data_IF_584361895735
#
_entry.id   IF_584361895735
#
_cell.length_a   1.000
_cell.length_b   1.000
_cell.length_c   1.000
_cell.angle_alpha   90.00
_cell.angle_beta   90.00
_cell.angle_gamma   90.00
#
_symmetry.space_group_name_H-M   'P 1'
#
loop_
_entity.id
_entity.type
_entity.pdbx_description
1 polymer ?
#
# COMPACT_ATOMS: atom_id res chain seq x y z
N UNK A 1 53.00 -53.01 9.47
CA UNK A 1 51.59 -53.06 9.64
C UNK A 1 50.90 -51.94 8.96
N UNK A 2 50.80 -52.43 7.85
CA UNK A 2 50.36 -51.30 7.01
C UNK A 2 48.95 -51.51 5.73
N UNK A 3 48.13 -50.78 5.70
CA UNK A 3 46.88 -50.83 5.38
C UNK A 3 45.96 -51.34 3.99
N UNK A 4 45.32 -52.06 3.90
CA UNK A 4 44.65 -52.58 2.64
C UNK A 4 43.08 -51.82 2.49
N UNK A 5 42.95 -51.35 1.27
CA UNK A 5 41.18 -50.95 0.59
C UNK A 5 39.86 -50.41 1.36
N UNK A 6 39.35 -49.43 0.98
CA UNK A 6 38.21 -50.02 -0.06
C UNK A 6 37.73 -48.35 -0.46
N UNK A 7 36.66 -48.79 -1.36
CA UNK A 7 36.34 -47.63 -2.47
C UNK A 7 34.96 -46.81 -1.88
N UNK A 8 34.51 -45.51 -2.41
CA UNK A 8 33.22 -45.21 -2.66
C UNK A 8 33.27 -44.20 -3.58
N UNK A 9 32.51 -43.95 -4.79
CA UNK A 9 31.44 -43.42 -5.32
C UNK A 9 31.00 -42.33 -4.70
N UNK A 10 30.80 -41.84 -6.32
CA UNK A 10 29.39 -40.65 -6.25
C UNK A 10 28.82 -39.59 -5.31
N UNK A 11 29.56 -38.71 -5.31
CA UNK A 11 28.43 -37.59 -5.05
C UNK A 11 28.70 -35.79 -6.02
N UNK A 12 27.91 -35.71 -6.92
CA UNK A 12 28.02 -34.00 -7.46
C UNK A 12 27.48 -33.47 -6.48
N UNK A 13 27.67 -32.39 -6.16
CA UNK A 13 26.98 -31.29 -5.34
C UNK A 13 26.80 -29.97 -6.52
N UNK A 14 25.71 -29.93 -6.84
CA UNK A 14 24.93 -28.87 -7.57
C UNK A 14 24.90 -28.03 -6.55
N UNK A 15 25.09 -26.43 -7.17
CA UNK A 15 25.37 -24.92 -6.43
C UNK A 15 24.16 -25.10 -6.68
N UNK A 16 23.21 -25.60 -5.83
CA UNK A 16 21.80 -24.78 -5.44
C UNK A 16 22.03 -23.18 -4.88
N UNK A 17 21.95 -22.21 -5.93
CA UNK A 17 21.55 -20.91 -6.04
C UNK A 17 20.62 -21.05 -4.47
N UNK A 18 20.48 -20.77 -2.95
CA UNK A 18 19.59 -20.52 -1.99
C UNK A 18 18.56 -19.47 -2.96
N UNK A 19 17.75 -19.41 -3.26
CA UNK A 19 16.39 -19.09 -3.65
C UNK A 19 16.01 -18.51 -2.38
N UNK A 20 16.03 -16.79 -2.29
CA UNK A 20 15.64 -16.26 -1.39
C UNK A 20 14.14 -15.98 -1.12
N UNK A 21 13.58 -16.29 0.04
CA UNK A 21 11.81 -16.34 -0.18
C UNK A 21 11.60 -14.86 -0.12
N UNK A 22 10.58 -14.55 -0.74
CA UNK A 22 9.85 -13.65 -0.79
C UNK A 22 8.77 -13.55 0.25
N UNK A 23 8.70 -12.46 1.47
CA UNK A 23 8.33 -12.44 2.81
C UNK A 23 7.40 -12.04 3.35
N UNK A 24 6.67 -11.76 2.27
CA UNK A 24 4.81 -11.30 2.60
C UNK A 24 3.77 -11.54 2.17
N UNK A 25 2.45 -12.28 3.22
CA UNK A 25 1.24 -12.78 2.63
C UNK A 25 0.03 -12.59 3.58
N UNK A 26 -1.45 -12.84 2.88
CA UNK A 26 -2.27 -11.67 4.12
C UNK A 26 -3.54 -13.04 3.58
N UNK A 27 -4.03 -12.92 4.97
CA UNK A 27 -5.18 -14.12 5.33
C UNK A 27 -6.63 -13.14 5.87
N UNK A 28 -8.16 -13.22 4.94
CA UNK A 28 -8.22 -12.18 5.54
C UNK A 28 -9.30 -11.73 6.59
N UNK A 29 -8.57 -12.23 7.90
CA UNK A 29 -9.00 -12.08 9.18
C UNK A 29 -8.47 -11.32 10.09
N UNK A 30 -7.23 -10.47 9.48
CA UNK A 30 -6.24 -9.85 10.10
C UNK A 30 -5.39 -10.55 10.84
N UNK A 31 -4.38 -11.52 10.64
CA UNK A 31 -3.52 -12.17 10.75
C UNK A 31 -2.65 -12.35 9.75
N UNK A 32 -1.30 -12.16 9.88
CA UNK A 32 -0.22 -12.60 9.12
C UNK A 32 0.15 -14.20 9.58
N UNK A 33 0.09 -15.18 8.56
CA UNK A 33 0.57 -16.22 8.45
C UNK A 33 1.20 -16.37 7.09
N UNK A 34 2.71 -17.22 7.05
CA UNK A 34 3.03 -17.69 5.75
C UNK A 34 3.44 -19.22 6.29
N UNK A 35 2.36 -19.98 5.35
CA UNK A 35 2.83 -21.76 5.24
C UNK A 35 2.22 -22.17 3.83
N UNK A 36 2.95 -22.29 2.83
CA UNK A 36 2.57 -23.45 1.88
C UNK A 36 1.28 -23.15 1.11
N UNK A 37 1.21 -22.52 0.06
CA UNK A 37 -0.28 -22.33 -0.94
C UNK A 37 0.12 -21.42 -1.59
N UNK A 38 -0.74 -21.16 -3.11
CA UNK A 38 -0.54 -20.32 -4.20
C UNK A 38 -0.85 -18.86 -3.92
N UNK A 39 0.15 -18.05 -4.21
CA UNK A 39 0.45 -16.45 -3.81
C UNK A 39 -0.72 -15.74 -4.30
N UNK A 40 -1.95 -15.46 -4.42
CA UNK A 40 -2.70 -14.46 -4.19
C UNK A 40 -2.57 -13.28 -3.50
N UNK A 41 -1.60 -12.28 -3.75
CA UNK A 41 -1.44 -10.66 -3.74
C UNK A 41 -2.48 -9.83 -4.00
N UNK A 42 -4.09 -10.55 -5.10
CA UNK A 42 -4.49 -9.24 -5.61
C UNK A 42 -4.86 -8.79 -4.66
N UNK A 43 -5.13 -7.35 -5.19
CA UNK A 43 -5.55 -6.13 -3.94
C UNK A 43 -4.15 -5.62 -3.09
N UNK A 44 -3.75 -6.33 -2.58
CA UNK A 44 -1.84 -5.27 -1.63
C UNK A 44 -1.14 -4.42 -3.29
N UNK A 45 -1.00 -3.56 -2.02
CA UNK A 45 -0.15 -2.75 -2.37
C UNK A 45 1.04 -2.90 -3.25
N UNK A 46 1.85 -3.09 -3.66
CA UNK A 46 3.41 -3.22 -4.34
C UNK A 46 4.37 -2.51 -3.53
N UNK A 47 3.41 -0.89 -3.51
CA UNK A 47 4.08 -0.20 -2.66
C UNK A 47 4.36 -0.16 -1.03
N UNK A 48 3.26 -1.22 -0.63
CA UNK A 48 3.61 -1.25 0.76
C UNK A 48 4.73 -2.48 0.86
N UNK A 49 4.57 -3.84 0.40
CA UNK A 49 6.11 -4.68 0.08
C UNK A 49 7.03 -4.06 0.10
N UNK A 50 7.43 -2.90 -0.98
CA UNK A 50 8.53 -2.38 -1.00
C UNK A 50 9.06 -1.20 0.16
N UNK A 51 7.86 -0.76 1.03
CA UNK A 51 8.07 0.20 2.02
C UNK A 51 8.92 -1.11 3.09
N UNK A 52 8.51 -2.14 3.26
CA UNK A 52 8.35 -2.82 4.28
C UNK A 52 9.59 -3.72 3.99
N UNK A 53 10.01 -3.58 2.59
CA UNK A 53 11.44 -4.47 2.67
C UNK A 53 12.12 -3.39 2.53
N UNK A 54 12.07 -2.27 2.56
CA UNK A 54 12.98 -1.24 2.41
C UNK A 54 13.34 -1.04 4.07
N UNK A 55 11.95 -0.93 4.92
CA UNK A 55 12.47 -0.64 6.41
C UNK A 55 13.22 -2.27 7.06
N UNK A 56 13.09 -3.09 6.71
CA UNK A 56 13.60 -4.34 7.03
C UNK A 56 15.04 -4.13 6.67
N UNK A 57 15.64 -3.93 5.40
CA UNK A 57 16.84 -3.51 5.08
C UNK A 57 17.64 -2.44 5.88
N UNK A 58 17.42 -0.88 6.13
CA UNK A 58 17.78 -0.42 6.55
C UNK A 58 17.69 -0.05 7.91
N UNK A 59 16.88 -1.20 8.97
CA UNK A 59 16.84 -1.14 9.82
C UNK A 59 17.53 -2.29 10.67
N UNK A 60 17.74 -3.18 10.00
CA UNK A 60 18.21 -4.99 10.33
C UNK A 60 18.86 -5.29 9.24
N UNK A 61 19.53 -4.32 8.35
CA UNK A 61 20.20 -5.16 7.06
C UNK A 61 19.87 -6.32 6.67
N UNK A 62 18.26 -6.37 6.54
CA UNK A 62 17.69 -7.86 6.40
C UNK A 62 17.59 -8.73 6.85
N UNK A 63 17.84 -8.95 7.95
CA UNK A 63 18.01 -9.63 9.05
C UNK A 63 16.98 -9.91 10.08
N UNK A 64 15.83 -8.83 10.15
CA UNK A 64 15.20 -8.66 11.19
C UNK A 64 13.95 -9.34 10.71
N UNK A 65 13.27 -10.41 11.09
CA UNK A 65 11.68 -10.61 10.52
C UNK A 65 10.28 -10.06 10.99
N UNK A 66 9.85 -9.23 10.10
CA UNK A 66 8.81 -8.71 10.03
C UNK A 66 7.55 -9.61 10.08
N UNK A 67 7.02 -9.15 11.52
CA UNK A 67 5.94 -9.70 11.62
C UNK A 67 4.35 -8.60 11.71
N UNK A 68 3.36 -9.02 10.79
CA UNK A 68 2.34 -8.19 10.54
C UNK A 68 1.22 -8.41 11.20
N UNK A 69 1.19 -7.91 12.37
CA UNK A 69 -0.41 -8.18 13.14
C UNK A 69 -2.00 -7.31 12.56
N UNK A 70 -1.77 -7.08 11.29
CA UNK A 70 -2.66 -6.50 10.65
C UNK A 70 -2.59 -6.29 9.29
N UNK A 71 -2.77 -6.18 8.07
CA UNK A 71 -3.02 -6.71 6.78
C UNK A 71 -4.32 -6.15 6.31
N UNK A 72 -4.52 -6.30 5.33
CA UNK A 72 -5.58 -6.08 4.63
C UNK A 72 -6.86 -6.01 5.73
N UNK A 73 -7.92 -5.01 5.83
CA UNK A 73 -8.90 -5.31 6.17
C UNK A 73 -10.35 -5.26 5.66
N UNK A 74 -11.36 -6.15 5.33
CA UNK A 74 -12.96 -6.20 4.86
C UNK A 74 -13.57 -4.82 5.78
N UNK A 75 -14.48 -4.27 4.79
CA UNK A 75 -15.31 -3.33 4.81
C UNK A 75 -16.08 -3.25 6.87
N UNK A 76 -16.22 -5.26 6.45
CA UNK A 76 -17.65 -5.16 7.73
C UNK A 76 -16.35 -5.55 9.08
N UNK A 77 -15.35 -6.16 8.96
CA UNK A 77 -14.48 -6.00 10.14
C UNK A 77 -13.61 -4.52 10.18
N UNK A 78 -13.08 -3.70 9.79
CA UNK A 78 -13.02 -2.51 9.85
C UNK A 78 -14.05 -1.92 10.85
N UNK A 79 -15.20 -2.11 10.12
CA UNK A 79 -16.65 -1.45 10.53
C UNK A 79 -16.76 -1.96 12.06
N UNK A 80 -16.52 -3.25 12.30
CA UNK A 80 -16.66 -3.72 13.66
C UNK A 80 -16.08 -3.39 14.47
N UNK A 81 -14.36 -3.53 14.15
CA UNK A 81 -13.41 -2.45 15.07
C UNK A 81 -13.92 -0.94 15.17
N UNK A 82 -14.69 -0.57 14.52
CA UNK A 82 -15.05 1.18 14.83
C UNK A 82 -15.98 0.67 15.85
N UNK A 83 -17.49 -0.03 15.79
CA UNK A 83 -18.13 -0.11 16.83
C UNK A 83 -17.63 -1.01 18.34
N UNK A 84 -16.64 -1.22 17.82
CA UNK A 84 -15.88 -1.79 19.65
C UNK A 84 -15.08 -0.44 19.94
N UNK A 85 -14.83 0.55 19.58
CA UNK A 85 -14.46 2.16 20.30
C UNK A 85 -12.64 1.72 19.80
N UNK A 86 -12.39 0.56 18.61
CA UNK A 86 -11.38 0.55 18.87
C UNK A 86 -10.26 1.67 17.72
N UNK A 87 -9.12 1.90 17.50
CA UNK A 87 -8.32 2.72 16.85
C UNK A 87 -8.37 2.54 15.15
N UNK A 88 -9.63 2.64 14.44
CA UNK A 88 -10.32 2.17 12.78
C UNK A 88 -10.38 3.54 12.52
N UNK A 89 -10.08 3.54 11.53
CA UNK A 89 -10.63 5.08 11.23
C UNK A 89 -11.44 4.47 9.77
N UNK A 90 -12.25 5.49 9.31
CA UNK A 90 -13.67 5.08 8.69
C UNK A 90 -13.55 5.02 6.80
N UNK A 91 -12.00 5.66 7.01
CA UNK A 91 -11.49 5.85 5.68
C UNK A 91 -10.14 4.50 5.46
N UNK A 92 -10.21 3.98 6.20
CA UNK A 92 -8.61 3.16 6.95
C UNK A 92 -8.00 2.52 5.50
N UNK A 93 -6.52 2.64 5.57
CA UNK A 93 -5.87 2.04 4.20
C UNK A 93 -5.37 0.28 4.34
N UNK A 94 -5.85 -0.25 5.53
CA UNK A 94 -5.67 -1.50 5.69
C UNK A 94 -6.63 -2.05 4.66
N UNK A 95 -7.90 -1.36 4.45
CA UNK A 95 -9.73 -1.33 3.46
C UNK A 95 -8.87 -1.09 2.31
N UNK A 96 -7.76 -0.56 1.76
CA UNK A 96 -7.00 -0.89 0.54
C UNK A 96 -5.52 -1.38 0.44
N UNK A 97 -5.58 -2.13 1.06
CA UNK A 97 -4.24 -3.30 0.81
C UNK A 97 -3.04 -2.08 0.86
N UNK A 98 -3.42 -1.26 2.06
CA UNK A 98 -1.94 -0.03 1.65
C UNK A 98 -1.41 0.21 2.98
N UNK A 99 -1.68 -0.47 4.18
CA UNK A 99 -1.15 -0.48 5.32
C UNK A 99 -0.91 -1.72 5.95
N UNK A 100 -0.02 -1.60 7.16
CA UNK A 100 0.14 -2.93 7.85
C UNK A 100 0.42 -2.37 9.22
N UNK A 101 -0.20 -3.30 10.21
CA UNK A 101 0.56 -2.98 11.33
C UNK A 101 1.44 -3.99 11.36
N UNK A 102 2.99 -3.59 12.10
CA UNK A 102 3.67 -4.38 12.20
C UNK A 102 4.83 -4.23 13.55
N UNK A 103 5.88 -5.74 13.53
CA UNK A 103 6.98 -5.35 14.60
C UNK A 103 7.92 -6.04 13.50
N UNK A 104 8.88 -5.63 13.83
CA UNK A 104 10.57 -5.76 13.35
C UNK A 104 11.16 -6.29 14.48
N UNK A 105 11.64 -7.60 14.31
CA UNK A 105 12.56 -8.77 15.07
C UNK A 105 13.91 -7.64 14.74
N UNK A 106 14.40 -7.17 15.80
CA UNK A 106 16.25 -6.78 16.04
C UNK A 106 16.03 -5.37 15.59
N UNK A 107 14.85 -4.48 15.75
CA UNK A 107 14.35 -3.29 15.39
C UNK A 107 13.46 -2.62 16.90
N UNK A 108 13.81 -1.78 17.78
CA UNK A 108 12.98 -1.07 18.58
C UNK A 108 11.64 -0.60 17.48
N UNK A 109 10.52 -0.43 17.99
CA UNK A 109 9.53 -0.18 17.97
C UNK A 109 9.62 1.57 17.86
N UNK A 110 9.58 2.30 18.79
CA UNK A 110 10.20 3.53 18.76
C UNK A 110 10.94 4.23 17.38
N UNK A 111 11.85 3.56 17.25
CA UNK A 111 12.88 3.73 16.29
C UNK A 111 12.64 3.61 14.93
N UNK A 112 11.70 2.12 15.04
CA UNK A 112 10.88 2.05 13.27
C UNK A 112 10.02 2.69 13.23
N UNK A 113 8.95 3.84 13.99
CA UNK A 113 8.46 4.54 14.15
C UNK A 113 9.36 6.13 13.77
N UNK A 114 9.71 6.37 14.30
CA UNK A 114 10.89 7.84 14.35
C UNK A 114 11.45 7.36 12.50
N UNK A 115 12.00 6.43 11.79
CA UNK A 115 12.83 6.23 11.12
C UNK A 115 11.96 6.27 9.64
N UNK A 116 10.20 5.49 10.12
CA UNK A 116 9.23 5.70 8.47
C UNK A 116 8.77 6.76 8.77
N UNK A 117 8.82 7.92 9.86
CA UNK A 117 8.61 9.84 9.84
C UNK A 117 10.15 9.86 9.48
N UNK A 118 10.94 10.04 9.19
CA UNK A 118 12.24 10.46 8.67
C UNK A 118 12.41 10.50 7.38
N UNK A 119 11.31 9.36 6.40
CA UNK A 119 11.39 9.03 4.80
C UNK A 119 10.29 10.36 4.64
N UNK A 120 9.58 11.15 5.09
CA UNK A 120 8.39 12.23 4.45
C UNK A 120 7.91 11.54 3.47
N UNK A 121 7.68 10.51 3.50
CA UNK A 121 6.35 9.38 2.09
C UNK A 121 5.30 9.37 2.43
N UNK A 122 5.07 9.07 3.75
CA UNK A 122 4.01 7.60 3.84
C UNK A 122 3.65 7.92 5.54
N UNK A 123 2.77 7.12 5.79
CA UNK A 123 2.05 7.34 7.04
C UNK A 123 2.54 6.27 8.12
N UNK A 124 2.28 6.73 9.16
CA UNK A 124 3.14 6.13 10.36
C UNK A 124 2.13 6.47 11.56
N UNK A 125 2.07 5.11 12.58
CA UNK A 125 1.23 5.07 13.05
C UNK A 125 2.51 4.44 14.68
N UNK A 126 2.28 4.87 15.79
CA UNK A 126 3.01 4.65 16.99
C UNK A 126 2.01 3.88 18.51
N UNK A 127 1.91 2.72 18.24
CA UNK A 127 0.72 2.19 19.64
C UNK A 127 0.99 1.23 20.54
N UNK A 128 1.56 2.08 21.89
CA UNK A 128 1.71 1.36 23.03
C UNK A 128 2.84 0.61 23.43
N UNK A 129 4.21 1.32 22.19
CA UNK A 129 5.71 0.84 22.13
C UNK A 129 5.61 -0.72 22.05
N UNK A 130 4.56 -1.29 21.09
CA UNK A 130 4.64 -2.94 20.97
C UNK A 130 4.53 -2.54 19.08
N UNK A 131 3.96 -1.82 18.77
CA UNK A 131 3.76 -2.28 17.10
C UNK A 131 3.41 -0.66 16.20
N UNK A 132 4.17 -0.96 15.29
CA UNK A 132 3.99 0.70 14.50
C UNK A 132 3.06 0.17 13.07
N UNK A 133 2.45 1.04 12.99
CA UNK A 133 1.15 1.27 11.69
C UNK A 133 2.45 1.90 10.54
N UNK A 134 2.53 1.33 9.57
CA UNK A 134 2.98 1.73 8.31
C UNK A 134 2.26 1.66 7.21
N UNK A 135 1.91 3.10 6.37
CA UNK A 135 1.28 2.83 4.97
C UNK A 135 1.55 3.31 3.86
N UNK A 136 0.87 3.28 3.01
CA UNK A 136 1.64 3.93 1.54
C UNK A 136 0.59 5.34 0.87
N UNK A 137 -0.24 5.91 1.99
CA UNK A 137 -0.61 7.41 1.62
C UNK A 137 0.35 8.14 2.17
N UNK A 138 -0.72 9.56 2.19
CA UNK A 138 -0.25 10.84 2.03
C UNK A 138 1.24 10.97 3.40
N UNK A 139 1.73 11.51 3.67
CA UNK A 139 2.82 11.97 4.54
C UNK A 139 1.79 12.15 6.26
N UNK A 140 1.72 11.51 6.92
CA UNK A 140 1.05 11.83 8.31
C UNK A 140 2.12 11.15 9.33
N UNK A 141 1.64 11.05 10.35
CA UNK A 141 2.12 10.24 12.28
C UNK A 141 1.40 11.52 12.82
N UNK A 142 1.16 10.00 13.91
CA UNK A 142 0.10 9.87 14.73
C UNK A 142 0.59 8.98 15.89
N UNK A 143 0.38 9.02 17.35
CA UNK A 143 0.55 7.97 18.39
C UNK A 143 -1.16 7.75 18.62
N UNK A 144 -0.96 6.72 19.87
CA UNK A 144 -2.20 6.35 20.31
C UNK A 144 -3.35 7.72 20.87
N UNK A 145 -2.83 9.01 21.48
CA UNK A 145 -3.40 9.88 22.06
C UNK A 145 -3.63 11.08 20.92
N UNK A 146 -2.75 10.97 19.84
CA UNK A 146 -2.80 12.22 19.00
C UNK A 146 -4.00 11.37 17.88
N UNK A 147 -4.24 10.11 17.66
CA UNK A 147 -5.24 9.65 16.62
C UNK A 147 -6.36 10.44 16.88
N UNK A 148 -7.15 10.68 14.86
CA UNK A 148 -7.95 11.36 15.04
C UNK A 148 -9.07 10.74 14.24
N UNK A 149 -9.23 9.30 14.55
CA UNK A 149 -10.07 7.96 14.09
C UNK A 149 -11.69 8.26 14.49
N UNK A 150 -11.40 8.81 16.00
CA UNK A 150 -13.16 9.31 16.35
C UNK A 150 -13.62 10.72 15.94
N UNK A 151 -12.55 11.33 15.28
CA UNK A 151 -13.34 12.62 14.31
C UNK A 151 -13.71 12.52 13.34
N UNK A 152 -14.55 13.21 12.46
CA UNK A 152 -15.24 13.84 11.71
C UNK A 152 -14.07 13.84 10.31
N UNK A 153 -12.86 14.01 10.23
CA UNK A 153 -11.76 14.12 9.50
C UNK A 153 -11.78 13.00 8.26
N UNK A 154 -12.56 12.08 8.12
CA UNK A 154 -12.36 10.87 6.87
C UNK A 154 -13.56 11.11 6.70
N UNK A 155 -14.94 11.63 7.36
CA UNK A 155 -16.43 11.84 6.99
C UNK A 155 -15.99 12.51 5.36
N UNK A 156 -17.44 12.57 4.50
CA UNK A 156 -17.93 13.17 3.48
C UNK A 156 -16.86 13.11 2.61
N UNK A 157 -15.81 12.11 1.92
CA UNK A 157 -14.42 11.91 1.26
C UNK A 157 -13.24 13.26 1.52
N UNK A 158 -13.73 14.22 2.78
CA UNK A 158 -12.34 15.15 2.82
C UNK A 158 -11.25 14.72 2.48
N UNK A 159 -10.71 12.99 2.91
CA UNK A 159 -9.47 12.91 2.71
C UNK A 159 -9.32 12.30 1.52
N UNK A 160 -10.06 11.77 0.52
CA UNK A 160 -9.99 11.25 -0.97
C UNK A 160 -8.81 11.62 -1.43
N UNK A 161 -8.10 10.14 -1.78
CA UNK A 161 -7.08 10.77 -2.57
C UNK A 161 -6.40 9.70 -4.01
N UNK A 162 -5.51 9.77 -4.45
CA UNK A 162 -5.33 8.77 -5.54
C UNK A 162 -4.03 8.55 -5.63
N UNK A 163 -4.09 6.81 -6.07
CA UNK A 163 -2.55 5.99 -6.19
C UNK A 163 -2.62 5.21 -7.55
N UNK A 164 -0.90 5.49 -7.87
CA UNK A 164 -0.68 4.47 -8.83
C UNK A 164 -0.12 3.53 -8.13
N UNK A 165 -0.27 2.46 -8.68
CA UNK A 165 0.33 1.11 -8.84
C UNK A 165 1.60 1.05 -8.54
N UNK A 166 2.83 1.93 -9.20
CA UNK A 166 3.93 2.26 -9.04
C UNK A 166 4.86 3.55 -9.38
N UNK A 167 5.61 4.05 -8.85
CA UNK A 167 6.52 5.42 -8.97
C UNK A 167 6.99 5.50 -10.19
N UNK A 168 7.65 4.40 -11.10
CA UNK A 168 8.02 4.31 -11.98
C UNK A 168 7.18 3.34 -13.13
N UNK A 169 7.34 3.91 -14.51
CA UNK A 169 6.66 3.76 -15.79
C UNK A 169 7.57 3.89 -16.72
N UNK A 170 7.29 2.62 -17.68
CA UNK A 170 8.08 2.92 -19.10
C UNK A 170 7.54 3.61 -20.22
N UNK A 171 7.91 4.25 -21.01
CA UNK A 171 7.67 5.36 -21.89
C UNK A 171 6.13 3.94 -22.74
N UNK A 172 4.75 4.75 -22.36
CA UNK A 172 3.60 4.23 -23.59
C UNK A 172 3.22 2.88 -22.29
N UNK A 173 3.38 2.73 -21.16
CA UNK A 173 3.23 1.63 -20.47
C UNK A 173 1.97 1.74 -19.46
N UNK A 174 0.92 0.99 -19.78
CA UNK A 174 -0.36 1.19 -18.92
C UNK A 174 -0.24 1.54 -17.33
N UNK A 175 -0.78 2.62 -17.00
CA UNK A 175 -0.61 2.93 -15.67
C UNK A 175 -1.95 2.60 -15.22
N UNK A 176 -2.23 1.73 -14.05
CA UNK A 176 -3.14 1.50 -13.30
C UNK A 176 -2.73 2.78 -12.04
N UNK A 177 -4.43 3.16 -11.42
CA UNK A 177 -4.73 3.99 -10.26
C UNK A 177 -5.77 3.53 -9.62
N UNK A 178 -6.18 4.51 -8.57
CA UNK A 178 -7.31 4.01 -7.58
C UNK A 178 -7.57 5.63 -6.82
N UNK A 179 -8.66 5.28 -6.60
CA UNK A 179 -9.28 6.41 -5.50
C UNK A 179 -9.29 5.65 -4.39
N UNK A 180 -8.66 5.63 -2.79
CA UNK A 180 -8.65 5.66 -1.90
C UNK A 180 -8.93 6.83 -0.77
N UNK A 181 -9.52 6.29 0.68
CA UNK A 181 -10.28 6.73 1.67
C UNK A 181 -11.30 7.26 1.36
N UNK A 182 -12.22 6.57 0.35
CA UNK A 182 -13.61 6.62 -0.02
C UNK A 182 -14.70 6.56 1.52
N UNK A 183 -15.33 7.33 1.60
CA UNK A 183 -16.25 6.85 2.80
C UNK A 183 -17.57 7.58 1.97
N UNK A 184 -18.13 7.93 0.98
CA UNK A 184 -19.23 8.26 0.33
C UNK A 184 -19.43 7.93 -1.34
N UNK A 185 -20.42 7.72 -2.03
CA UNK A 185 -20.83 7.13 -2.99
C UNK A 185 -22.16 7.49 -3.40
N UNK A 186 -22.85 7.58 -4.35
CA UNK A 186 -21.53 8.05 -5.69
C UNK A 186 -20.85 9.01 -5.76
N UNK A 187 -19.69 9.13 -6.23
CA UNK A 187 -19.08 10.39 -7.29
C UNK A 187 -18.89 9.99 -8.90
N UNK A 188 -18.44 11.61 -8.76
CA UNK A 188 -18.26 11.73 -10.82
C UNK A 188 -17.06 11.95 -10.70
N UNK A 189 -16.41 11.58 -11.59
CA UNK A 189 -15.41 12.04 -12.28
C UNK A 189 -15.22 12.64 -13.71
N UNK A 190 -14.27 13.65 -14.27
CA UNK A 190 -13.76 13.95 -15.38
C UNK A 190 -13.22 12.99 -15.85
N UNK A 191 -13.19 12.82 -17.68
CA UNK A 191 -12.47 11.91 -18.25
C UNK A 191 -10.56 12.71 -18.54
N UNK A 192 -11.03 13.88 -18.28
CA UNK A 192 -9.45 14.08 -18.59
C UNK A 192 -8.99 13.99 -17.11
N UNK A 193 -7.45 13.43 -17.05
CA UNK A 193 -6.19 13.19 -15.94
C UNK A 193 -5.31 14.21 -16.09
N UNK A 194 -5.44 15.45 -16.82
CA UNK A 194 -3.98 16.37 -17.34
C UNK A 194 -2.93 15.57 -18.06
N UNK A 195 -2.61 14.38 -17.37
CA UNK A 195 -1.45 13.78 -18.39
C UNK A 195 -1.85 12.70 -19.80
N UNK A 196 -3.52 12.76 -20.05
CA UNK A 196 -4.28 11.75 -21.05
C UNK A 196 -5.88 11.16 -20.40
N UNK A 197 -6.33 11.33 -21.04
CA UNK A 197 -8.10 10.80 -20.85
C UNK A 197 -8.20 9.49 -20.43
N UNK A 198 -9.02 8.91 -20.19
CA UNK A 198 -10.27 7.92 -19.69
C UNK A 198 -10.76 7.52 -20.90
N UNK A 199 -10.92 6.09 -22.05
CA UNK A 199 -11.64 6.11 -23.02
C UNK A 199 -12.98 5.72 -22.36
N UNK A 200 -13.98 6.96 -22.60
CA UNK A 200 -15.24 7.03 -22.27
C UNK A 200 -15.70 7.88 -23.04
N UNK A 201 -17.16 7.45 -23.63
CA UNK A 201 -18.37 9.22 -23.55
C UNK A 201 -18.72 9.52 -23.15
N UNK A 202 -18.67 9.27 -21.29
CA UNK A 202 -19.56 10.48 -20.73
C UNK A 202 -18.76 11.79 -20.41
N UNK A 203 -19.65 12.94 -20.22
CA UNK A 203 -18.41 13.62 -19.63
C UNK A 203 -18.20 13.46 -18.35
N UNK A 204 -19.24 12.98 -17.84
CA UNK A 204 -19.21 12.79 -16.16
C UNK A 204 -19.23 11.44 -15.98
N UNK A 205 -17.85 10.70 -15.33
CA UNK A 205 -17.96 9.28 -15.31
C UNK A 205 -18.32 9.23 -13.55
N UNK A 206 -19.60 8.44 -14.02
CA UNK A 206 -19.72 8.00 -12.15
C UNK A 206 -19.64 6.70 -11.54
N UNK A 207 -18.93 6.73 -10.40
CA UNK A 207 -18.46 5.71 -9.54
C UNK A 207 -19.43 5.00 -8.59
N UNK A 208 -20.05 4.04 -8.34
CA UNK A 208 -20.79 3.42 -8.05
C UNK A 208 -21.05 3.09 -6.27
N UNK A 209 -19.25 2.46 -6.63
CA UNK A 209 -18.99 1.90 -5.23
C UNK A 209 -17.41 1.85 -4.87
N UNK A 210 -17.21 1.02 -3.86
CA UNK A 210 -15.42 0.86 -3.36
C UNK A 210 -14.94 0.05 -4.67
N UNK A 211 -15.65 -0.66 -4.99
CA UNK A 211 -14.93 -1.96 -6.35
C UNK A 211 -14.85 -1.32 -7.61
N UNK A 212 -15.48 -0.44 -7.68
CA UNK A 212 -15.33 0.52 -9.27
C UNK A 212 -13.80 1.48 -9.06
N UNK A 213 -14.30 2.26 -7.20
CA UNK A 213 -13.28 3.07 -7.25
C UNK A 213 -11.72 2.68 -7.32
N UNK A 214 -11.31 1.49 -7.55
CA UNK A 214 -10.19 0.66 -7.25
C UNK A 214 -9.69 0.35 -8.65
N UNK A 215 -10.35 0.27 -10.28
CA UNK A 215 -9.79 -0.21 -10.78
C UNK A 215 -10.13 0.44 -12.31
N UNK A 216 -8.76 1.66 -12.35
CA UNK A 216 -8.83 2.81 -13.83
C UNK A 216 -7.24 2.30 -14.03
N UNK A 217 -7.57 2.65 -15.38
CA UNK A 217 -6.38 2.16 -16.45
C UNK A 217 -6.14 3.38 -17.35
N UNK A 218 -4.74 3.77 -17.40
CA UNK A 218 -4.46 4.69 -18.60
C UNK A 218 -3.49 4.89 -19.34
N UNK A 219 -3.48 4.14 -20.72
CA UNK A 219 -2.23 3.93 -21.35
C UNK A 219 -1.45 5.88 -21.49
N UNK A 220 -0.52 5.58 -21.38
CA UNK A 220 0.60 7.07 -21.16
C UNK A 220 0.87 7.11 -22.23
N UNK A 221 0.60 8.64 -22.85
CA UNK A 221 1.28 9.53 -23.31
C UNK A 221 2.66 8.95 -24.01
N UNK A 222 3.37 8.56 -25.10
CA UNK A 222 4.91 8.09 -25.53
C UNK A 222 5.44 10.07 -25.24
N UNK A 223 4.92 10.64 -25.43
CA UNK A 223 5.44 12.59 -25.63
C UNK A 223 5.70 12.62 -24.23
N UNK A 224 5.34 12.04 -23.00
CA UNK A 224 5.14 12.73 -21.83
C UNK A 224 7.05 12.66 -21.18
N UNK A 225 7.24 13.96 -20.57
CA UNK A 225 8.63 14.17 -20.10
C UNK A 225 9.05 12.83 -19.34
N UNK A 226 10.88 12.55 -19.65
CA UNK A 226 11.18 11.57 -18.81
C UNK A 226 12.00 12.47 -17.47
N UNK A 227 12.30 11.50 -16.58
CA UNK A 227 12.98 11.68 -15.24
C UNK A 227 12.50 13.17 -14.79
N UNK A 228 11.09 13.20 -14.90
CA UNK A 228 10.62 14.33 -14.16
C UNK A 228 9.17 13.77 -13.43
N UNK A 229 9.00 14.14 -12.14
CA UNK A 229 7.57 14.08 -11.52
C UNK A 229 6.89 14.79 -12.17
N UNK A 230 5.39 13.40 -12.42
CA UNK A 230 4.17 13.20 -12.45
C UNK A 230 3.29 13.35 -11.91
N UNK A 231 2.20 13.61 -11.99
CA UNK A 231 0.81 13.16 -11.15
C UNK A 231 -0.17 13.32 -12.19
N UNK A 232 -1.48 12.46 -11.96
CA UNK A 232 -2.69 12.16 -12.32
C UNK A 232 -3.76 13.67 -11.16
N UNK A 233 -4.13 14.65 -12.29
CA UNK A 233 -5.63 15.40 -11.82
C UNK A 233 -6.66 14.24 -12.06
N UNK A 234 -7.40 14.26 -11.25
CA UNK A 234 -8.73 14.04 -11.29
C UNK A 234 -9.48 15.18 -10.83
N UNK A 235 -10.24 15.60 -11.59
CA UNK A 235 -11.56 16.67 -11.41
C UNK A 235 -12.74 16.17 -11.21
N UNK A 236 -13.35 16.06 -9.87
CA UNK A 236 -14.69 15.52 -9.80
C UNK A 236 -16.18 16.65 -9.92
N UNK A 237 -16.66 16.12 -11.17
CA UNK A 237 -17.57 16.81 -11.73
C UNK A 237 -19.15 16.29 -11.10
N UNK A 238 -18.93 15.43 -9.74
CA UNK A 238 -20.58 15.02 -8.94
C UNK A 238 -19.43 15.05 -7.90
N UNK A 239 -20.00 15.62 -6.39
CA UNK A 239 -19.58 15.19 -5.12
C UNK A 239 -21.03 14.75 -4.55
N UNK A 240 -20.94 13.28 -3.78
CA UNK A 240 -21.71 13.41 -2.64
C UNK A 240 -21.94 14.65 -1.55
N UNK A 241 -20.48 14.70 -1.44
CA UNK A 241 -20.95 15.76 -0.40
C UNK A 241 -19.95 17.78 -0.65
N UNK A 242 -20.61 18.59 -0.11
CA UNK A 242 -19.95 19.92 -0.61
C UNK A 242 -18.29 20.01 0.38
N UNK A 243 -17.86 19.07 1.32
CA UNK A 243 -16.42 18.80 1.55
C UNK A 243 -15.65 18.02 1.36
N UNK A 244 -16.19 17.60 0.04
CA UNK A 244 -15.35 16.42 -0.76
C UNK A 244 -14.73 17.77 -1.62
N UNK A 245 -13.19 17.85 -1.70
CA UNK A 245 -12.46 18.22 -2.61
C UNK A 245 -13.02 18.68 -4.27
N UNK A 246 -12.74 19.81 -4.81
CA UNK A 246 -12.69 19.82 -6.36
C UNK A 246 -11.76 18.81 -7.21
N UNK A 247 -10.97 18.35 -7.03
CA UNK A 247 -9.84 17.25 -7.64
C UNK A 247 -8.82 17.10 -6.56
N UNK A 248 -8.11 16.28 -6.81
CA UNK A 248 -7.32 15.29 -6.34
C UNK A 248 -6.42 14.74 -7.41
N UNK A 249 -4.77 14.90 -6.59
CA UNK A 249 -3.24 14.75 -7.17
C UNK A 249 -3.50 12.78 -6.83
N UNK A 250 -2.54 12.50 -7.60
CA UNK A 250 -1.89 11.31 -6.96
C UNK A 250 -0.62 11.33 -6.55
N UNK A 251 -0.23 10.32 -6.18
CA UNK A 251 1.19 10.13 -5.83
C UNK A 251 2.59 10.95 -6.52
N UNK A 252 3.36 11.58 -6.78
CA UNK A 252 4.24 11.31 -8.09
C UNK A 252 4.58 10.15 -8.09
N UNK A 253 5.30 10.01 -9.81
CA UNK A 253 5.69 9.21 -10.40
C UNK A 253 6.34 9.56 -11.95
N UNK A 254 7.35 8.79 -12.30
CA UNK A 254 7.91 9.08 -13.20
C UNK A 254 8.24 8.29 -14.27
N UNK A 255 8.57 8.60 -15.61
CA UNK A 255 8.71 7.64 -16.84
C UNK A 255 10.26 7.27 -17.16
N UNK A 256 10.78 6.75 -16.87
CA UNK A 256 12.05 6.32 -17.32
C UNK A 256 12.53 4.98 -18.34
#
# INVERSE_FOLDING_TARGET
>A
MMRNFFIFSFLLWSVAAAAQSPRYFYQGDGQLAVQGGEKNLEGLSPRLVALLDYLQDQLTRGKGEITVHSGYRSPEYNERLRRQGKLAGQASLHMEGMAADVVLSGADPKKLWEFVRSLDCCGAGYYAGRMVHVDTGPKRWWDQKTSKVFTDISAHNKQVYLTTEYDIYRPGEELKFRFVRMTEFPFGIRPDLGIGKLKTKEKCLLIQNRKAARDFSLSLPKGLPKDKPLQIRAEFCSKPHEQMPDFVLSNPFEIR
#
